data_IF_748952602477
#
_entry.id   IF_748952602477
#
_cell.length_a   1.000
_cell.length_b   1.000
_cell.length_c   1.000
_cell.angle_alpha   90.00
_cell.angle_beta   90.00
_cell.angle_gamma   90.00
#
_symmetry.space_group_name_H-M   'P 1'
#
loop_
_entity.id
_entity.type
_entity.pdbx_description
1 polymer ?
#
# COMPACT_ATOMS: atom_id res chain seq x y z
N UNK A 1 -8.84 61.58 1.35
CA UNK A 1 -7.41 60.17 1.44
C UNK A 1 -7.11 59.29 2.03
N UNK A 2 -8.02 58.78 3.51
CA UNK A 2 -8.15 57.77 4.05
C UNK A 2 -9.14 56.99 3.34
N UNK A 3 -9.60 57.14 2.61
CA UNK A 3 -10.78 55.70 2.07
C UNK A 3 -9.87 54.69 0.98
N UNK A 4 -8.98 55.85 0.41
CA UNK A 4 -7.91 54.74 -0.69
C UNK A 4 -7.24 53.91 -0.54
N UNK A 5 -7.02 54.41 0.69
CA UNK A 5 -5.71 53.65 1.89
C UNK A 5 -6.48 52.42 2.16
N UNK A 6 -7.32 52.28 2.65
CA UNK A 6 -8.28 51.38 3.20
C UNK A 6 -8.57 50.07 2.06
N UNK A 7 -8.92 50.09 0.98
CA UNK A 7 -9.26 49.16 0.03
C UNK A 7 -7.90 48.75 -0.49
N UNK A 8 -6.60 49.44 -0.45
CA UNK A 8 -5.34 48.44 -0.88
C UNK A 8 -5.27 47.44 -0.12
N UNK A 9 -5.42 47.65 1.39
CA UNK A 9 -5.72 47.39 2.72
C UNK A 9 -6.27 45.89 2.62
N UNK A 10 -7.44 45.82 1.98
CA UNK A 10 -8.60 44.60 2.31
C UNK A 10 -8.32 43.76 0.84
N UNK A 11 -7.58 44.63 -0.39
CA UNK A 11 -7.16 43.56 -1.42
C UNK A 11 -5.64 42.57 -1.21
N UNK A 12 -4.73 43.27 -0.38
CA UNK A 12 -3.75 42.53 -0.15
C UNK A 12 -3.93 41.26 0.70
N UNK A 13 -4.77 41.43 1.94
CA UNK A 13 -6.05 40.28 2.73
C UNK A 13 -6.02 39.34 1.94
N UNK A 14 -6.87 39.43 0.64
CA UNK A 14 -7.73 39.23 0.46
C UNK A 14 -6.93 37.77 -0.45
N UNK A 15 -5.70 38.25 -1.04
CA UNK A 15 -4.86 38.12 -2.03
C UNK A 15 -4.03 36.68 -1.30
N UNK A 16 -3.59 36.91 0.15
CA UNK A 16 -3.06 36.28 1.11
C UNK A 16 -3.70 34.73 1.54
N UNK A 17 -5.09 35.49 1.88
CA UNK A 17 -5.96 34.51 2.10
C UNK A 17 -6.07 33.13 0.95
N UNK A 18 -6.45 33.56 -0.33
CA UNK A 18 -6.43 32.50 -1.44
C UNK A 18 -5.12 32.14 -1.30
N UNK A 19 -4.14 32.37 -1.69
CA UNK A 19 -2.58 32.04 -1.37
C UNK A 19 -2.80 30.94 -0.69
N UNK A 20 -2.67 30.86 0.91
CA UNK A 20 -2.75 30.29 1.49
C UNK A 20 -3.67 28.61 1.03
N UNK A 21 -5.07 28.63 1.20
CA UNK A 21 -5.92 28.17 0.95
C UNK A 21 -4.93 27.03 -0.46
N UNK A 22 -4.66 27.48 -1.22
CA UNK A 22 -4.39 26.62 -2.42
C UNK A 22 -2.70 26.39 -2.21
N UNK A 23 -2.05 26.95 -1.22
CA UNK A 23 -0.84 25.73 -0.59
C UNK A 23 -1.23 24.87 0.06
N UNK A 24 -2.39 24.63 0.89
CA UNK A 24 -2.85 24.01 2.20
C UNK A 24 -3.16 22.59 0.84
N UNK A 25 -3.91 22.91 -0.02
CA UNK A 25 -4.72 21.82 -0.89
C UNK A 25 -2.99 21.21 -1.91
N UNK A 26 -2.53 21.93 -2.19
CA UNK A 26 -1.38 21.27 -3.00
C UNK A 26 -0.16 20.17 -2.37
N UNK A 27 -0.23 21.15 -0.81
CA UNK A 27 0.66 20.24 0.32
C UNK A 27 -0.41 19.08 0.23
N UNK A 28 -1.44 18.94 1.04
CA UNK A 28 -2.41 18.00 0.86
C UNK A 28 -2.15 16.48 0.20
N UNK A 29 -2.27 16.90 -1.46
CA UNK A 29 -2.15 16.34 -2.54
C UNK A 29 -0.76 15.69 -2.89
N UNK A 30 0.41 16.29 -2.58
CA UNK A 30 2.13 16.09 -2.14
C UNK A 30 1.47 14.81 -0.94
N UNK A 31 1.40 14.75 -0.21
CA UNK A 31 1.43 14.34 1.33
C UNK A 31 0.59 12.30 0.67
N UNK A 32 -0.25 12.73 0.18
CA UNK A 32 -1.47 11.79 -0.30
C UNK A 32 -0.49 10.85 -1.55
N UNK A 33 0.30 11.73 -2.46
CA UNK A 33 0.81 10.94 -3.82
C UNK A 33 1.87 10.06 -2.91
N UNK A 34 2.51 11.00 -2.19
CA UNK A 34 4.44 9.90 -1.31
C UNK A 34 3.63 8.96 -0.86
N UNK A 35 2.79 8.63 0.21
CA UNK A 35 2.15 8.12 0.76
C UNK A 35 1.72 6.74 0.01
N UNK A 36 1.12 7.18 -1.42
CA UNK A 36 0.58 6.03 -2.15
C UNK A 36 1.91 5.09 -2.59
N UNK A 37 3.20 6.30 -3.39
CA UNK A 37 4.60 6.04 -3.39
C UNK A 37 5.27 4.67 -2.94
N UNK A 38 5.08 5.47 -1.46
CA UNK A 38 5.87 4.17 -0.13
C UNK A 38 5.15 2.93 -0.32
N UNK A 39 3.63 3.02 -0.26
CA UNK A 39 2.86 2.40 -0.21
C UNK A 39 3.00 1.27 -1.28
N UNK A 40 3.34 1.37 -2.25
CA UNK A 40 3.50 0.50 -3.26
C UNK A 40 4.79 -0.01 -3.40
N UNK A 41 5.77 0.67 -3.58
CA UNK A 41 7.44 0.70 -2.91
C UNK A 41 7.22 -0.47 -2.08
N UNK A 42 6.68 -0.47 -0.82
CA UNK A 42 6.81 -1.39 0.44
C UNK A 42 6.39 -3.01 -0.01
N UNK A 43 4.85 -2.68 -0.59
CA UNK A 43 4.55 -4.12 -0.99
C UNK A 43 5.01 -4.76 -2.28
N UNK A 44 5.89 -3.75 -3.02
CA UNK A 44 6.90 -4.97 -4.04
C UNK A 44 7.63 -5.16 -3.30
N UNK A 45 8.52 -4.61 -2.13
CA UNK A 45 9.05 -5.61 -1.48
C UNK A 45 9.05 -6.61 -0.62
N UNK A 46 8.01 -6.60 0.11
CA UNK A 46 7.31 -7.25 1.25
C UNK A 46 7.25 -8.60 -0.11
N UNK A 47 6.64 -8.35 -1.18
CA UNK A 47 6.69 -9.46 -2.42
C UNK A 47 7.65 -9.84 -2.89
N UNK A 48 8.41 -9.35 -3.17
CA UNK A 48 9.90 -9.71 -3.78
C UNK A 48 10.61 -10.49 -2.33
N UNK A 49 10.47 -10.35 -1.11
CA UNK A 49 11.08 -11.39 0.36
C UNK A 49 10.35 -12.41 0.10
N UNK A 50 8.91 -12.43 -0.23
CA UNK A 50 8.12 -13.92 -0.31
C UNK A 50 8.71 -14.77 -0.92
N UNK A 51 8.53 -13.77 -2.38
CA UNK A 51 9.41 -14.66 -3.61
C UNK A 51 10.39 -15.16 -3.40
N UNK A 52 11.25 -14.39 -3.02
CA UNK A 52 13.06 -15.05 -2.61
C UNK A 52 12.80 -16.16 -1.67
N UNK A 53 11.86 -15.87 0.04
CA UNK A 53 11.24 -17.12 0.46
C UNK A 53 11.53 -18.22 -0.05
N UNK A 54 9.94 -18.26 -1.24
CA UNK A 54 9.98 -19.17 -2.12
C UNK A 54 11.09 -20.61 -2.35
N UNK A 55 11.99 -19.69 -3.03
CA UNK A 55 12.97 -19.71 -4.05
C UNK A 55 14.28 -20.47 -3.39
N UNK A 56 13.95 -20.46 -1.56
CA UNK A 56 15.09 -20.57 -0.98
C UNK A 56 14.77 -22.16 -0.82
N UNK A 57 15.82 -23.07 -0.29
CA UNK A 57 15.60 -24.71 0.05
C UNK A 57 14.99 -24.64 1.20
N UNK A 58 14.32 -25.69 1.90
CA UNK A 58 13.48 -25.83 3.09
C UNK A 58 14.37 -25.62 4.48
N UNK A 59 15.61 -26.36 4.00
CA UNK A 59 16.65 -26.24 5.05
C UNK A 59 17.49 -25.08 5.44
N UNK A 60 16.95 -24.22 4.09
CA UNK A 60 17.32 -22.29 5.00
C UNK A 60 15.89 -22.01 5.65
N UNK A 61 15.09 -22.32 5.70
CA UNK A 61 13.85 -21.94 5.83
C UNK A 61 12.75 -21.03 4.84
N UNK A 62 13.35 -21.58 3.75
CA UNK A 62 12.33 -21.67 2.87
C UNK A 62 11.06 -22.35 2.73
N UNK A 63 9.88 -21.63 2.21
CA UNK A 63 8.75 -22.36 1.52
C UNK A 63 8.52 -22.91 0.53
N UNK A 64 7.29 -23.53 0.30
CA UNK A 64 6.89 -23.59 -0.98
C UNK A 64 5.11 -22.76 -1.18
N UNK A 65 5.05 -22.24 -2.32
CA UNK A 65 3.91 -21.22 -2.51
C UNK A 65 3.02 -22.46 -2.95
N UNK A 66 3.40 -23.67 -3.26
CA UNK A 66 2.38 -24.21 -4.21
C UNK A 66 1.57 -25.02 -3.35
N UNK A 67 2.48 -25.11 -2.02
CA UNK A 67 1.72 -26.14 -1.14
C UNK A 67 0.59 -25.59 -0.03
N UNK A 68 0.26 -24.07 -0.27
CA UNK A 68 -0.34 -23.56 0.58
C UNK A 68 0.04 -22.84 1.99
N UNK A 69 0.99 -22.56 2.16
CA UNK A 69 1.53 -22.05 3.33
C UNK A 69 0.85 -21.52 4.07
N UNK A 70 0.46 -21.21 5.05
CA UNK A 70 0.20 -20.37 6.40
C UNK A 70 0.77 -18.75 6.12
N UNK A 71 -0.22 -17.70 6.50
CA UNK A 71 0.07 -16.79 6.14
C UNK A 71 1.22 -16.16 7.23
N UNK A 72 0.94 -16.77 8.47
CA UNK A 72 2.09 -16.70 9.27
C UNK A 72 3.28 -16.92 9.03
N UNK A 73 3.47 -18.33 8.05
CA UNK A 73 4.60 -19.04 7.91
C UNK A 73 5.35 -17.99 6.45
N UNK A 74 4.65 -17.42 5.93
CA UNK A 74 4.74 -17.05 4.95
C UNK A 74 5.40 -15.66 5.28
N UNK A 75 4.81 -14.77 5.71
CA UNK A 75 5.47 -14.03 6.74
C UNK A 75 6.48 -13.95 7.47
N UNK A 76 6.53 -15.33 8.32
CA UNK A 76 8.05 -15.98 9.10
C UNK A 76 9.06 -16.23 8.19
N UNK A 77 8.67 -16.49 6.99
CA UNK A 77 9.95 -16.93 5.93
C UNK A 77 10.08 -15.55 5.04
N UNK A 78 9.33 -14.72 5.14
CA UNK A 78 9.84 -13.27 3.99
C UNK A 78 10.53 -12.52 5.48
N UNK A 79 10.65 -13.41 6.77
CA UNK A 79 11.49 -12.07 7.69
C UNK A 79 10.48 -11.34 8.16
N UNK A 80 9.29 -11.37 8.17
CA UNK A 80 7.79 -10.44 8.93
C UNK A 80 7.78 -11.34 10.15
N UNK A 81 7.81 -10.27 11.30
CA UNK A 81 7.17 -10.79 12.14
C UNK A 81 5.62 -10.63 12.35
N UNK A 82 4.77 -11.44 12.02
CA UNK A 82 3.21 -11.06 12.06
C UNK A 82 2.23 -11.54 13.53
N UNK A 83 1.12 -10.53 13.62
CA UNK A 83 0.46 -11.18 15.15
C UNK A 83 -0.25 -12.28 14.70
N UNK A 84 -0.16 -13.07 13.96
CA UNK A 84 -1.09 -14.10 13.75
C UNK A 84 -2.42 -13.84 12.59
N UNK A 85 -1.76 -14.35 11.31
CA UNK A 85 -2.44 -14.19 10.09
C UNK A 85 -1.80 -13.13 9.29
N UNK A 86 -0.50 -13.87 9.08
CA UNK A 86 0.18 -12.47 8.00
C UNK A 86 0.46 -11.01 8.35
N UNK A 87 -0.61 -10.51 9.33
CA UNK A 87 -0.86 -9.10 9.34
C UNK A 87 0.05 -8.16 9.78
N UNK A 88 -0.32 -6.93 9.60
CA UNK A 88 0.14 -6.04 10.75
C UNK A 88 1.97 -5.74 10.06
N UNK A 89 2.58 -5.77 8.91
CA UNK A 89 3.60 -5.54 8.73
C UNK A 89 3.70 -4.07 8.38
N UNK A 90 4.73 -3.26 8.89
CA UNK A 90 4.74 -2.15 9.14
C UNK A 90 5.36 -1.74 7.63
N UNK A 91 4.29 -0.88 7.16
CA UNK A 91 4.57 0.32 5.93
C UNK A 91 4.71 1.70 6.73
N UNK A 92 6.68 1.51 6.63
CA UNK A 92 6.95 2.71 6.86
C UNK A 92 7.63 3.49 5.94
N UNK A 93 7.20 4.45 6.03
CA UNK A 93 7.36 5.68 4.98
C UNK A 93 5.89 6.51 4.46
N UNK A 94 4.91 5.82 4.67
CA UNK A 94 3.73 6.03 4.59
C UNK A 94 3.26 7.12 5.62
N UNK A 95 2.33 8.15 5.72
CA UNK A 95 2.12 8.62 6.48
C UNK A 95 0.60 8.13 7.27
N UNK A 96 0.96 7.85 8.87
CA UNK A 96 -0.08 7.46 9.56
C UNK A 96 0.22 5.61 9.73
N UNK A 97 -0.82 5.21 10.33
CA UNK A 97 -0.30 3.90 10.83
C UNK A 97 -0.57 2.94 9.67
N UNK A 98 0.12 3.17 8.74
CA UNK A 98 0.25 1.97 7.47
C UNK A 98 1.01 0.67 8.21
N UNK A 99 0.37 -0.42 7.18
CA UNK A 99 0.33 -1.92 7.54
C UNK A 99 0.21 -2.53 6.31
N UNK A 100 1.05 -3.51 6.39
CA UNK A 100 0.84 -4.51 5.21
C UNK A 100 0.32 -5.95 5.52
N UNK A 101 -0.43 -6.37 5.16
CA UNK A 101 -1.21 -8.13 4.89
C UNK A 101 -0.66 -8.64 3.69
N UNK A 102 -0.24 -10.17 4.22
CA UNK A 102 -0.20 -11.32 3.34
C UNK A 102 -1.00 -11.82 3.55
N UNK A 103 -1.89 -12.21 2.37
CA UNK A 103 -2.78 -13.38 1.90
C UNK A 103 -2.56 -14.44 1.16
N UNK A 104 -2.01 -15.81 1.53
CA UNK A 104 -2.12 -16.70 1.02
C UNK A 104 -3.43 -17.50 0.54
N UNK A 105 -4.79 -16.91 0.93
CA UNK A 105 -5.77 -17.68 0.38
C UNK A 105 -6.35 -17.24 -1.09
N UNK A 106 -7.01 -18.08 -1.63
CA UNK A 106 -7.43 -18.56 -3.43
C UNK A 106 -8.38 -17.41 -3.89
N UNK A 107 -7.35 -16.26 -3.95
CA UNK A 107 -8.07 -15.10 -5.26
C UNK A 107 -8.26 -16.06 -6.54
N UNK A 108 -9.66 -16.54 -6.66
CA UNK A 108 -9.53 -16.89 -7.79
C UNK A 108 -8.70 -16.55 -9.24
N UNK A 109 -7.96 -17.32 -9.50
CA UNK A 109 -7.21 -16.36 -10.88
C UNK A 109 -7.96 -17.93 -11.74
N UNK A 110 -8.36 -17.74 -13.05
CA UNK A 110 -8.53 -18.68 -13.88
C UNK A 110 -7.60 -19.90 -14.60
N UNK A 111 -6.41 -19.41 -14.08
CA UNK A 111 -5.37 -20.29 -14.49
C UNK A 111 -4.60 -20.99 -13.57
N UNK A 112 -4.75 -22.41 -12.80
CA UNK A 112 -4.66 -23.52 -12.23
C UNK A 112 -3.23 -23.04 -11.03
N UNK A 113 -2.82 -22.01 -10.71
CA UNK A 113 -1.72 -21.54 -9.92
C UNK A 113 -2.06 -20.70 -8.39
N UNK A 114 -1.99 -20.93 -7.81
CA UNK A 114 -1.96 -20.23 -6.58
C UNK A 114 -1.09 -18.99 -6.49
N UNK A 115 -1.90 -17.80 -6.38
CA UNK A 115 -0.47 -16.63 -6.39
C UNK A 115 -1.01 -16.31 -4.59
N UNK A 116 0.34 -16.05 -4.26
CA UNK A 116 0.36 -14.54 -3.33
C UNK A 116 0.20 -13.37 -3.16
N UNK A 117 -0.80 -13.21 -2.36
CA UNK A 117 -1.51 -11.17 -2.10
C UNK A 117 -0.67 -10.74 -1.22
N UNK A 118 -0.29 -9.48 -1.62
CA UNK A 118 0.39 -8.66 -0.25
C UNK A 118 -0.54 -6.91 -0.62
N UNK A 119 -1.14 -6.73 0.65
CA UNK A 119 -2.43 -6.27 0.61
C UNK A 119 -1.77 -5.17 1.77
N UNK A 120 -1.12 -3.35 0.48
CA UNK A 120 -0.76 -2.49 2.37
C UNK A 120 -1.69 -1.08 1.51
N UNK A 121 -2.31 -0.64 3.41
CA UNK A 121 -3.07 -0.19 3.47
C UNK A 121 -2.25 1.41 4.12
N UNK A 122 -3.11 2.37 4.09
CA UNK A 122 -2.51 3.88 4.94
C UNK A 122 -3.46 3.75 6.07
N UNK A 123 -4.56 3.24 6.71
CA UNK A 123 -5.10 3.01 7.92
C UNK A 123 -5.16 1.41 8.29
N UNK A 124 -4.35 1.20 9.81
CA UNK A 124 -3.89 0.15 10.18
C UNK A 124 -4.93 -0.80 10.04
N UNK A 125 -4.47 -2.56 10.55
CA UNK A 125 -5.00 -3.35 10.18
C UNK A 125 -6.29 -3.53 11.12
N UNK A 126 -7.39 -3.70 10.98
CA UNK A 126 -8.51 -4.12 11.92
C UNK A 126 -9.65 -5.88 11.37
N UNK A 127 -9.07 -6.72 12.23
CA UNK A 127 -9.82 -8.02 11.77
C UNK A 127 -9.28 -8.60 10.41
N UNK A 128 -7.82 -8.30 9.38
CA UNK A 128 -7.41 -9.12 8.82
C UNK A 128 -7.70 -8.52 7.44
N UNK A 129 -7.60 -7.26 7.27
CA UNK A 129 -7.20 -6.16 6.13
C UNK A 129 -6.99 -4.56 6.31
N UNK A 130 -5.80 -4.33 5.65
CA UNK A 130 -5.49 -3.10 5.65
C UNK A 130 -6.22 -2.15 5.34
N UNK A 131 -6.79 -0.94 5.90
CA UNK A 131 -7.58 -0.03 5.34
C UNK A 131 -7.21 1.26 4.45
N UNK A 132 -8.37 2.29 4.13
CA UNK A 132 -8.02 3.17 3.22
C UNK A 132 -7.21 3.24 1.84
N UNK A 133 -5.93 3.48 1.62
CA UNK A 133 -5.47 3.33 0.70
C UNK A 133 -4.75 2.26 0.57
N UNK A 134 -5.38 1.10 -1.03
CA UNK A 134 -4.83 -0.49 -0.46
C UNK A 134 -4.38 -0.48 -2.01
N UNK A 135 -2.93 -1.12 -1.76
CA UNK A 135 -2.07 -1.05 -3.08
C UNK A 135 -2.28 -3.38 -2.54
N UNK A 136 -2.36 -3.66 -3.75
CA UNK A 136 -2.55 -5.43 -3.83
C UNK A 136 -1.96 -5.65 -5.13
N UNK A 137 -0.16 -6.29 -4.91
CA UNK A 137 0.58 -7.15 -5.06
C UNK A 137 0.29 -8.31 -5.02
N UNK A 138 0.70 -9.06 -6.36
CA UNK A 138 0.30 -10.30 -6.59
C UNK A 138 1.92 -10.72 -6.64
N UNK A 139 2.09 -11.98 -5.66
CA UNK A 139 3.36 -12.81 -5.94
C UNK A 139 3.41 -13.90 -7.02
N UNK A 140 3.72 -14.13 -8.24
CA UNK A 140 3.60 -15.50 -9.20
C UNK A 140 4.73 -16.34 -8.88
N UNK A 141 4.36 -17.61 -8.16
CA UNK A 141 5.54 -18.73 -7.71
C UNK A 141 6.15 -19.22 -9.03
N UNK A 142 5.37 -19.19 -10.24
CA UNK A 142 5.99 -20.09 -11.79
C UNK A 142 6.64 -19.38 -12.29
N UNK A 143 7.67 -19.42 -12.12
CA UNK A 143 9.11 -19.20 -13.06
C UNK A 143 9.08 -19.36 -14.67
N UNK A 144 8.80 -19.97 -15.10
CA UNK A 144 9.05 -20.78 -16.77
C UNK A 144 8.22 -20.18 -17.79
N UNK A 145 7.25 -19.61 -17.56
CA UNK A 145 6.11 -18.64 -18.52
C UNK A 145 6.16 -17.33 -18.73
N UNK A 146 6.81 -16.47 -17.44
CA UNK A 146 6.76 -14.99 -17.82
C UNK A 146 8.05 -13.95 -17.50
N UNK A 147 8.08 -12.96 -17.96
CA UNK A 147 9.33 -11.96 -17.21
C UNK A 147 9.22 -11.98 -15.53
N UNK A 148 9.93 -10.91 -14.66
CA UNK A 148 10.34 -10.82 -13.65
C UNK A 148 9.14 -10.00 -13.22
N UNK A 149 8.61 -8.73 -14.30
CA UNK A 149 7.71 -7.87 -14.32
C UNK A 149 6.59 -8.86 -13.88
N UNK A 150 6.09 -9.72 -13.83
CA UNK A 150 4.81 -10.68 -13.91
C UNK A 150 4.68 -11.45 -12.56
N UNK A 151 6.07 -11.62 -12.01
CA UNK A 151 6.14 -12.48 -11.11
C UNK A 151 5.71 -11.73 -9.36
N UNK A 152 6.28 -10.33 -9.92
CA UNK A 152 5.61 -9.72 -8.95
C UNK A 152 5.19 -8.59 -9.13
N UNK A 153 3.89 -8.04 -9.24
CA UNK A 153 3.26 -6.96 -9.77
C UNK A 153 2.18 -6.89 -9.11
N UNK A 154 2.11 -5.24 -9.23
CA UNK A 154 1.06 -4.44 -8.67
C UNK A 154 -0.57 -5.06 -9.55
N UNK A 155 -1.32 -5.56 -8.80
CA UNK A 155 -2.67 -5.87 -9.30
C UNK A 155 -3.77 -4.97 -9.61
N UNK A 156 -3.83 -4.33 -7.95
CA UNK A 156 -4.53 -3.29 -7.96
C UNK A 156 -4.48 -2.31 -6.90
N UNK A 157 -5.18 -0.89 -7.29
CA UNK A 157 -5.14 0.31 -6.28
C UNK A 157 -6.12 0.56 -6.35
N UNK A 158 -6.56 0.50 -4.89
CA UNK A 158 -8.29 0.68 -4.12
C UNK A 158 -8.02 1.92 -3.36
N UNK A 159 -8.33 2.89 -3.04
CA UNK A 159 -9.22 3.97 -2.65
C UNK A 159 -10.40 3.19 -1.74
N UNK A 160 -10.41 2.80 -0.83
CA UNK A 160 -11.19 2.56 0.26
C UNK A 160 -11.61 4.22 0.81
N UNK A 161 -12.33 4.44 0.34
CA UNK A 161 -12.95 5.97 1.36
C UNK A 161 -14.18 5.36 2.08
N UNK A 162 -13.40 5.77 3.19
CA UNK A 162 -14.54 5.46 4.53
C UNK A 162 -15.85 6.32 4.51
N UNK A 163 -16.14 7.42 3.57
CA UNK A 163 -17.00 7.97 3.30
C UNK A 163 -17.01 8.52 1.87
N UNK A 164 -18.15 8.31 1.11
CA UNK A 164 -18.72 8.32 -0.27
C UNK A 164 -18.95 9.66 -0.67
N UNK A 165 -18.64 10.51 0.53
CA UNK A 165 -18.43 11.79 0.25
C UNK A 165 -16.90 12.59 0.41
N UNK A 166 -16.43 11.64 0.49
CA UNK A 166 -14.89 12.75 0.00
C UNK A 166 -13.90 11.88 -0.81
N UNK A 167 -14.47 11.03 -1.87
CA UNK A 167 -14.28 10.74 -3.14
C UNK A 167 -13.86 11.80 -4.57
N UNK A 168 -15.39 12.87 -3.84
CA UNK A 168 -15.37 14.09 -4.97
C UNK A 168 -14.64 15.25 -4.79
N UNK A 169 -14.00 15.51 -4.88
CA UNK A 169 -13.24 17.01 -5.29
C UNK A 169 -12.57 16.84 -6.91
#
# INVERSE_FOLDING_TARGET
>A
MGQQQLLLLVLSAVIVGLAVLAGIEAFNQGERQATRDALVQRAISVGTDILAAHRKPPRLGGIDLEEEPDDDVMAAAAGFDSNGSGADIPAGGAAGPAVCDIDGSSGVVEDDYENAYVHCGSGGSGSGSPRGFVVTVRVNPHPEDEPFEEKVGVVAIQEECEDKDDCDL
#
